data_IF_938397937937
#
_entry.id   IF_938397937937
#
_cell.length_a   1.000
_cell.length_b   1.000
_cell.length_c   1.000
_cell.angle_alpha   90.00
_cell.angle_beta   90.00
_cell.angle_gamma   90.00
#
_symmetry.space_group_name_H-M   'P 1'
#
loop_
_entity.id
_entity.type
_entity.pdbx_description
1 polymer ?
#
# COMPACT_ATOMS: atom_id res chain seq x y z
N UNK A 1 20.82 8.11 -5.15
CA UNK A 1 19.87 7.61 -3.91
C UNK A 1 19.11 6.73 -4.06
N UNK A 2 19.07 5.73 -4.09
CA UNK A 2 17.96 4.36 -3.94
C UNK A 2 16.82 5.30 -2.74
N UNK A 3 15.60 5.86 -3.13
CA UNK A 3 14.55 6.02 -2.53
C UNK A 3 14.00 4.95 -3.04
N UNK A 4 14.33 3.66 -2.57
CA UNK A 4 13.31 2.10 -2.83
C UNK A 4 12.14 1.85 -2.32
N UNK A 5 11.64 2.98 -1.07
CA UNK A 5 10.47 3.41 -0.60
C UNK A 5 8.78 3.98 -1.38
N UNK A 6 9.31 4.46 -2.86
CA UNK A 6 8.11 4.58 -3.47
C UNK A 6 7.27 3.90 -4.39
N UNK A 7 8.61 2.97 -5.10
CA UNK A 7 8.12 2.35 -5.81
C UNK A 7 7.42 0.78 -4.55
N UNK A 8 7.81 0.49 -3.60
CA UNK A 8 6.96 -0.22 -2.72
C UNK A 8 5.61 0.28 -2.27
N UNK A 9 5.52 1.88 -2.02
CA UNK A 9 4.46 2.64 -2.05
C UNK A 9 3.00 2.24 -2.95
N UNK A 10 3.78 2.55 -4.19
CA UNK A 10 3.09 2.36 -5.39
C UNK A 10 2.53 1.13 -5.51
N UNK A 11 3.54 0.14 -5.55
CA UNK A 11 2.75 -1.56 -6.01
C UNK A 11 2.09 -1.84 -4.37
N UNK A 12 2.22 -1.45 -3.56
CA UNK A 12 1.00 -1.88 -2.32
C UNK A 12 -0.22 -1.30 -2.51
N UNK A 13 0.07 0.44 -3.11
CA UNK A 13 -1.24 0.66 -3.38
C UNK A 13 -2.28 0.37 -4.58
N UNK A 14 -1.51 -0.18 -5.69
CA UNK A 14 -1.76 -0.86 -7.19
C UNK A 14 -2.27 -2.09 -6.94
N UNK A 15 -1.58 -2.85 -5.97
CA UNK A 15 -2.14 -4.05 -5.43
C UNK A 15 -3.40 -4.17 -4.12
N UNK A 16 -3.76 -3.03 -4.28
CA UNK A 16 -5.02 -2.77 -3.22
C UNK A 16 -6.06 -2.11 -4.21
N UNK A 17 -5.70 -1.53 -4.95
CA UNK A 17 -6.88 -0.99 -6.35
C UNK A 17 -7.19 -2.00 -7.48
N UNK A 18 -5.94 -3.14 -7.42
CA UNK A 18 -6.48 -4.64 -8.14
C UNK A 18 -7.21 -5.54 -7.39
N UNK A 19 -7.21 -5.27 -6.05
CA UNK A 19 -8.31 -5.92 -5.17
C UNK A 19 -9.20 -5.19 -4.50
N UNK A 20 -10.60 -5.49 -5.03
CA UNK A 20 -11.62 -4.78 -4.81
C UNK A 20 -12.43 -5.34 -3.70
N UNK A 21 -12.01 -6.34 -3.68
CA UNK A 21 -12.68 -7.13 -2.46
C UNK A 21 -11.29 -7.04 -1.14
N UNK A 22 -10.42 -7.23 -1.29
CA UNK A 22 -9.53 -6.80 -0.21
C UNK A 22 -9.31 -5.64 0.71
N UNK A 23 -9.39 -5.77 1.81
CA UNK A 23 -9.22 -4.87 2.71
C UNK A 23 -7.96 -4.26 3.20
N UNK A 24 -7.44 -2.97 3.22
CA UNK A 24 -6.42 -2.15 3.46
C UNK A 24 -5.95 -3.01 5.17
N UNK A 25 -6.46 -3.83 5.89
CA UNK A 25 -5.92 -4.60 6.61
C UNK A 25 -5.19 -6.09 6.43
N UNK A 26 -5.98 -6.59 5.42
CA UNK A 26 -5.41 -7.48 4.65
C UNK A 26 -4.47 -7.41 3.51
N UNK A 27 -4.22 -6.23 3.09
CA UNK A 27 -3.18 -6.05 1.89
C UNK A 27 -1.77 -5.41 2.74
N UNK A 28 -2.50 -4.77 4.01
CA UNK A 28 -1.07 -4.00 5.06
C UNK A 28 -0.85 -5.69 5.60
N UNK A 29 -1.59 -6.79 5.99
CA UNK A 29 -1.07 -8.04 6.56
C UNK A 29 0.24 -9.03 5.69
N UNK A 30 -0.74 -8.89 4.39
CA UNK A 30 0.32 -9.67 3.28
C UNK A 30 1.63 -9.00 2.92
N UNK A 31 1.53 -7.35 2.98
CA UNK A 31 3.04 -6.56 2.69
C UNK A 31 3.55 -6.47 4.31
N UNK A 32 3.34 -7.03 5.71
CA UNK A 32 3.50 -7.20 6.99
C UNK A 32 4.26 -5.49 7.31
N UNK A 33 3.46 -4.66 6.57
CA UNK A 33 3.01 -3.02 7.25
C UNK A 33 1.89 -2.66 7.84
N UNK A 34 2.24 -1.65 8.52
CA UNK A 34 0.65 -1.40 9.56
C UNK A 34 -0.14 -0.70 8.77
N UNK A 35 -1.56 -1.17 8.94
CA UNK A 35 -2.84 -0.51 7.99
C UNK A 35 -2.87 0.52 8.30
N UNK A 36 -2.47 1.53 9.05
CA UNK A 36 -2.60 3.10 8.91
C UNK A 36 -1.58 3.65 8.12
N UNK A 37 -0.58 2.52 8.05
CA UNK A 37 0.79 3.06 6.78
C UNK A 37 -0.07 2.87 5.02
N UNK A 38 -0.70 1.70 4.99
CA UNK A 38 -1.31 1.38 4.02
C UNK A 38 -2.42 2.55 3.51
N UNK A 39 -3.24 2.88 4.44
CA UNK A 39 -4.07 3.54 4.50
C UNK A 39 -3.65 5.35 4.44
N UNK A 40 -2.60 5.81 4.65
CA UNK A 40 -1.71 6.95 4.72
C UNK A 40 -1.70 7.15 2.88
N UNK A 41 -0.73 6.09 2.31
CA UNK A 41 -0.50 5.65 1.06
C UNK A 41 -1.59 5.91 0.23
N UNK A 42 -2.50 5.35 0.25
CA UNK A 42 -3.85 5.25 -0.49
C UNK A 42 -4.62 6.18 -0.30
N UNK A 43 -4.23 7.18 0.59
CA UNK A 43 -4.96 8.54 0.79
C UNK A 43 -3.75 9.79 -0.31
N UNK A 44 -3.02 9.62 0.03
CA UNK A 44 -1.52 10.75 -0.61
C UNK A 44 -1.19 9.90 -1.84
N UNK A 45 -2.18 9.83 -3.19
CA UNK A 45 -1.45 9.57 -4.60
C UNK A 45 -0.45 10.93 -4.87
N UNK A 46 0.62 11.15 -5.08
CA UNK A 46 1.38 12.06 -5.29
C UNK A 46 1.04 12.73 -6.69
#
# INVERSE_FOLDING_TARGET
MRNDLPEFEADAVALYESRPKATIRSVAADLGIGPETLRNWVRQPE
#
